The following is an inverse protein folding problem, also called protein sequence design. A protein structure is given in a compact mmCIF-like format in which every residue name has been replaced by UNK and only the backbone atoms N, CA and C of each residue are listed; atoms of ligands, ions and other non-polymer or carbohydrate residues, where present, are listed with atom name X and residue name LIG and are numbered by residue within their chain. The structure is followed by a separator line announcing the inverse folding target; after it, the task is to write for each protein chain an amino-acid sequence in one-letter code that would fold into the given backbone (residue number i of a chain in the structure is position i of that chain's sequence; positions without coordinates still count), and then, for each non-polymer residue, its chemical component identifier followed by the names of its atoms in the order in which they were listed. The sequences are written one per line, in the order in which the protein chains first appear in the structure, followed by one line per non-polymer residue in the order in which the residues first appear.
data_IF_249818354930
#
_entry.id   IF_249818354930
#
_cell.length_a   1.000
_cell.length_b   1.000
_cell.length_c   1.000
_cell.angle_alpha   90.00
_cell.angle_beta   90.00
_cell.angle_gamma   90.00
#
_symmetry.space_group_name_H-M   'P 1'
#
loop_
_entity.id
_entity.type
_entity.pdbx_description
1 polymer ?
#
# COMPACT_ATOMS: atom_id res chain seq x y z
N UNK A 1 1.12 17.26 -30.91
CA UNK A 1 0.12 15.96 -31.03
C UNK A 1 1.35 15.00 -30.38
N UNK A 2 0.52 14.25 -28.77
CA UNK A 2 0.25 13.57 -28.05
C UNK A 2 -0.53 13.28 -26.99
N UNK A 3 -1.78 13.02 -27.47
CA UNK A 3 -2.69 12.39 -26.91
C UNK A 3 -2.29 11.05 -26.07
N UNK A 4 -2.28 11.48 -24.37
CA UNK A 4 -2.09 10.54 -23.66
C UNK A 4 -3.24 9.89 -23.09
N UNK A 5 -3.62 8.74 -24.00
CA UNK A 5 -4.80 7.91 -23.57
C UNK A 5 -5.23 7.73 -22.25
N UNK A 6 -6.42 8.12 -21.50
CA UNK A 6 -7.05 7.51 -20.43
C UNK A 6 -7.20 5.96 -20.26
N UNK A 7 -6.33 5.59 -19.51
CA UNK A 7 -6.20 4.01 -19.25
C UNK A 7 -7.93 4.12 -18.52
N UNK A 8 -8.53 2.81 -19.04
CA UNK A 8 -9.84 2.99 -18.17
C UNK A 8 -9.69 2.64 -16.99
N UNK A 9 -10.40 2.98 -15.86
CA UNK A 9 -9.87 2.55 -14.65
C UNK A 9 -9.69 0.75 -14.43
N UNK A 10 -8.77 0.39 -14.35
CA UNK A 10 -8.86 -0.94 -13.66
C UNK A 10 -9.68 -0.98 -12.58
N UNK A 11 -10.34 -1.77 -13.30
CA UNK A 11 -11.63 -2.40 -12.16
C UNK A 11 -10.87 -3.41 -11.30
N UNK A 12 -10.81 -3.29 -9.47
CA UNK A 12 -10.30 -3.88 -8.45
C UNK A 12 -10.98 -5.38 -9.17
N UNK A 13 -10.18 -6.47 -9.40
CA UNK A 13 -11.02 -7.78 -9.50
C UNK A 13 -11.96 -8.50 -8.15
N UNK A 14 -11.55 -7.54 -7.15
CA UNK A 14 -12.43 -8.12 -5.92
C UNK A 14 -13.62 -6.52 -5.21
N UNK A 15 -14.66 -6.77 -5.04
CA UNK A 15 -15.36 -5.96 -4.69
C UNK A 15 -14.57 -5.53 -3.54
N UNK A 16 -14.58 -4.43 -2.88
CA UNK A 16 -14.18 -3.57 -1.36
C UNK A 16 -15.04 -4.01 -0.50
N UNK A 17 -14.32 -3.95 0.61
CA UNK A 17 -15.41 -3.61 1.84
C UNK A 17 -16.00 -2.32 1.56
N UNK A 18 -17.48 -2.49 2.32
CA UNK A 18 -18.28 -1.00 2.50
C UNK A 18 -17.75 0.01 3.15
N UNK A 19 -16.21 -0.41 4.02
CA UNK A 19 -16.09 0.67 4.83
C UNK A 19 -14.61 1.32 4.12
N UNK A 20 -14.26 0.33 2.91
CA UNK A 20 -13.32 0.93 2.04
C UNK A 20 -13.75 1.51 0.73
N UNK A 21 -12.61 2.48 0.17
CA UNK A 21 -12.50 3.53 -0.67
C UNK A 21 -11.51 3.57 -1.54
N UNK A 22 -11.03 2.63 -2.45
CA UNK A 22 -9.79 3.08 -3.21
C UNK A 22 -9.94 3.22 -4.77
N UNK A 23 -9.31 4.37 -5.02
CA UNK A 23 -10.01 5.25 -5.97
C UNK A 23 -8.82 4.50 -7.17
N UNK A 24 -7.30 4.14 -6.96
CA UNK A 24 -6.37 3.75 -7.78
C UNK A 24 -5.03 2.08 -6.92
N UNK A 25 -5.39 0.81 -7.79
CA UNK A 25 -4.59 -0.05 -6.80
C UNK A 25 -3.04 0.34 -8.24
N UNK A 26 -1.76 0.14 -7.22
CA UNK A 26 -0.54 0.09 -7.94
C UNK A 26 -0.41 -1.26 -7.56
N UNK A 27 0.26 -2.28 -8.12
CA UNK A 27 0.75 -3.60 -8.14
C UNK A 27 2.25 -3.78 -8.22
N UNK A 28 3.10 -3.84 -7.26
CA UNK A 28 4.58 -4.00 -6.89
C UNK A 28 4.71 -4.79 -6.78
N UNK A 29 5.42 -5.57 -7.87
CA UNK A 29 5.87 -6.79 -8.35
C UNK A 29 7.71 -7.41 -8.41
N UNK A 30 8.50 -8.41 -7.66
CA UNK A 30 9.72 -8.24 -8.23
C UNK A 30 9.77 -9.73 -8.53
N UNK A 31 10.48 -10.46 -9.86
CA UNK A 31 10.41 -11.95 -10.00
C UNK A 31 12.01 -12.64 -8.83
N UNK A 32 12.50 -11.63 -8.26
CA UNK A 32 13.73 -12.13 -7.09
C UNK A 32 13.74 -11.11 -6.06
N UNK A 33 14.18 -12.19 -5.19
CA UNK A 33 14.17 -11.59 -3.20
C UNK A 33 15.41 -10.71 -3.54
N UNK A 34 15.07 -9.74 -2.88
CA UNK A 34 16.60 -8.56 -2.21
C UNK A 34 16.65 -7.30 -3.47
N UNK A 35 15.43 -7.30 -4.14
CA UNK A 35 16.19 -5.95 -5.69
C UNK A 35 15.56 -5.30 -5.07
N UNK A 36 14.80 -4.46 -3.76
CA UNK A 36 14.34 -3.63 -3.43
C UNK A 36 12.75 -3.00 -3.54
N UNK A 37 11.83 -4.09 -3.83
CA UNK A 37 10.56 -3.85 -3.97
C UNK A 37 9.90 -2.98 -2.51
N UNK A 38 10.38 -3.14 -1.47
CA UNK A 38 9.49 -2.82 -0.85
C UNK A 38 10.17 -1.30 -0.44
N UNK A 39 11.60 -0.99 -0.27
CA UNK A 39 12.04 0.35 -0.43
C UNK A 39 11.19 0.85 -1.47
N UNK A 40 11.24 0.55 -2.98
CA UNK A 40 10.40 1.07 -3.82
C UNK A 40 9.07 1.58 -3.40
N UNK A 41 8.07 0.54 -2.71
CA UNK A 41 7.02 0.80 -2.41
C UNK A 41 6.61 2.05 -1.50
N UNK A 42 7.74 1.69 -0.69
CA UNK A 42 7.73 3.24 0.76
C UNK A 42 8.00 4.19 0.31
N UNK A 43 8.73 4.42 -0.99
CA UNK A 43 9.45 5.66 -1.38
C UNK A 43 8.03 6.20 -2.03
N UNK A 44 7.68 5.40 -2.98
CA UNK A 44 6.45 6.15 -3.52
C UNK A 44 5.25 6.47 -2.68
N UNK A 45 5.06 5.69 -1.86
CA UNK A 45 3.90 6.00 -0.73
C UNK A 45 3.79 7.18 -0.01
N UNK A 46 5.48 7.71 0.71
CA UNK A 46 5.76 8.80 0.77
C UNK A 46 5.71 9.61 0.39
N UNK A 47 6.69 9.46 -1.43
CA UNK A 47 5.93 10.74 -2.15
C UNK A 47 4.62 10.91 -2.65
N UNK A 48 3.88 10.13 -2.72
CA UNK A 48 2.23 10.01 -3.12
C UNK A 48 1.33 10.72 -1.29
N UNK A 49 2.20 10.57 -0.56
CA UNK A 49 1.21 10.89 1.10
C UNK A 49 1.54 12.90 0.95
N UNK A 50 3.06 12.92 0.69
CA UNK A 50 3.35 14.27 0.67
C UNK A 50 2.51 15.05 -0.38
N UNK A 51 2.25 14.62 -1.04
CA UNK A 51 1.83 15.36 -2.40
C UNK A 51 0.11 15.54 -2.14
N UNK A 52 -0.40 15.20 -1.07
CA UNK A 52 -1.43 15.18 -0.35
C UNK A 52 -2.81 14.43 -0.40
N UNK A 53 -2.19 12.95 -1.03
CA UNK A 53 -2.82 12.11 -1.31
C UNK A 53 -3.16 10.75 0.28
N UNK A 54 -4.21 10.42 0.01
CA UNK A 54 -4.68 8.84 0.97
C UNK A 54 -3.78 7.76 0.91
N UNK A 55 -3.27 7.33 1.25
CA UNK A 55 -2.47 5.99 0.51
C UNK A 55 -2.26 4.79 2.11
N UNK A 56 -2.67 3.99 1.35
CA UNK A 56 -2.50 2.16 2.24
C UNK A 56 -1.35 1.63 1.41
N UNK A 57 -0.64 0.92 2.17
CA UNK A 57 0.12 0.02 1.72
C UNK A 57 -0.68 -1.47 2.14
N UNK A 58 -0.67 -2.28 1.45
CA UNK A 58 -0.81 -3.78 2.12
C UNK A 58 0.15 -4.30 1.53
N UNK A 59 0.98 -5.04 2.66
CA UNK A 59 2.42 -5.96 2.14
C UNK A 59 2.03 -7.19 2.52
N UNK A 60 1.94 -8.00 1.33
CA UNK A 60 1.83 -9.61 1.47
C UNK A 60 3.23 -10.55 1.66
N UNK A 61 4.54 -9.60 2.00
CA UNK A 61 5.59 -10.57 1.76
C UNK A 61 5.82 -10.93 3.32
N UNK A 62 6.28 -12.24 3.50
CA UNK A 62 6.46 -12.78 4.66
C UNK A 62 7.73 -12.66 4.62
N UNK A 63 8.60 -12.67 3.76
CA UNK A 63 9.65 -13.49 3.98
C UNK A 63 11.13 -12.49 4.06
N UNK A 64 10.63 -10.82 3.88
CA UNK A 64 11.84 -9.51 4.51
C UNK A 64 11.22 -9.18 5.47
N UNK A 65 12.51 -7.99 5.62
CA UNK A 65 12.35 -6.48 6.65
C UNK A 65 11.06 -6.12 6.06
N UNK A 66 9.75 -6.37 6.71
CA UNK A 66 8.23 -5.72 6.47
C UNK A 66 8.10 -4.42 6.71
N UNK A 67 7.50 -4.06 5.75
CA UNK A 67 7.22 -2.41 5.17
C UNK A 67 6.94 -1.93 6.73
N UNK A 68 6.24 -2.54 7.52
CA UNK A 68 5.97 -1.52 8.42
C UNK A 68 7.29 -0.95 9.32
N UNK A 69 8.28 -2.30 9.09
CA UNK A 69 9.54 -1.80 9.42
C UNK A 69 10.16 -0.57 8.72
N UNK A 70 10.35 -0.55 7.84
CA UNK A 70 10.45 0.38 7.31
C UNK A 70 10.00 2.13 7.94
N UNK A 71 8.77 2.02 7.59
CA UNK A 71 8.45 2.87 8.62
C UNK A 71 8.35 3.15 9.62
N UNK A 72 8.90 2.75 10.29
CA UNK A 72 9.57 2.38 12.10
C UNK A 72 8.10 1.96 12.95
N UNK A 73 7.14 1.30 12.34
CA UNK A 73 5.94 1.19 13.00
C UNK A 73 6.44 -0.35 13.72
N UNK A 74 5.99 -0.11 14.76
CA UNK A 74 6.45 -1.71 15.86
C UNK A 74 5.06 -2.44 16.32
N UNK A 75 3.71 -1.63 16.28
CA UNK A 75 2.44 -1.95 16.48
C UNK A 75 1.82 -3.10 15.56
N UNK A 76 1.49 -4.18 15.77
CA UNK A 76 1.03 -4.83 14.16
C UNK A 76 -0.73 -3.84 14.37
N UNK A 77 -0.95 -4.54 12.89
CA UNK A 77 -2.40 -4.62 12.15
C UNK A 77 -3.49 -4.66 13.50
N UNK A 78 -4.24 -4.57 14.10
CA UNK A 78 -5.28 -5.70 14.64
C UNK A 78 -6.25 -5.72 14.06
N UNK A 79 -6.69 -7.01 14.22
CA UNK A 79 -8.35 -7.66 13.70
C UNK A 79 -9.12 -7.42 14.70
N UNK A 80 -10.53 -7.51 14.45
CA UNK A 80 -11.96 -7.54 15.14
C UNK A 80 -12.55 -8.27 14.50
N UNK A 81 -13.77 -8.33 15.16
CA UNK A 81 -14.80 -9.36 14.25
C UNK A 81 -15.74 -8.35 12.80
N UNK A 82 -15.21 -7.32 12.81
CA UNK A 82 -15.88 -6.66 11.42
C UNK A 82 -14.94 -6.15 10.31
N UNK A 83 -13.30 -6.21 11.02
CA UNK A 83 -12.29 -6.49 9.89
C UNK A 83 -11.09 -6.30 10.40
N UNK A 84 -9.74 -6.22 9.49
CA UNK A 84 -8.68 -5.64 10.41
C UNK A 84 -8.19 -4.54 9.92
N UNK A 85 -7.51 -4.08 10.31
CA UNK A 85 -7.59 -1.82 10.62
C UNK A 85 -5.99 -2.00 10.36
N UNK A 86 -5.58 -1.18 9.45
CA UNK A 86 -3.87 -0.44 9.44
C UNK A 86 -3.54 -0.11 10.54
N UNK A 87 -2.02 0.10 10.23
CA UNK A 87 -1.22 0.97 11.38
C UNK A 87 -1.52 2.26 10.76
N UNK A 88 -1.36 3.01 11.14
CA UNK A 88 -0.70 4.11 10.94
C UNK A 88 0.44 4.87 11.08
N UNK A 89 1.15 5.26 10.03
CA UNK A 89 3.11 5.76 10.17
C UNK A 89 2.75 7.11 10.67
N UNK A 90 3.98 7.53 10.76
CA UNK A 90 4.12 8.91 11.21
C UNK A 90 3.76 9.65 10.20
N UNK A 91 3.87 9.37 8.99
CA UNK A 91 3.70 9.73 7.43
C UNK A 91 2.12 10.24 7.30
N UNK A 92 1.25 9.48 8.19
CA UNK A 92 0.16 9.19 7.65
C UNK A 92 -0.76 8.11 6.69
N UNK A 93 0.20 7.40 6.38
CA UNK A 93 0.36 6.60 5.30
C UNK A 93 -0.23 5.29 6.45
N UNK A 94 -1.67 4.06 5.80
CA UNK A 94 -2.06 3.14 6.23
C UNK A 94 -1.24 2.15 6.09
N UNK A 95 -0.63 1.26 7.04
CA UNK A 95 0.28 -0.14 6.30
C UNK A 95 -0.13 -0.90 7.09
N UNK A 96 -0.67 -1.98 6.33
CA UNK A 96 -0.96 -3.62 6.61
C UNK A 96 -0.35 -4.16 6.27
N UNK A 97 0.45 -5.06 6.80
CA UNK A 97 0.93 -6.68 6.92
C UNK A 97 0.46 -7.67 7.60
N UNK A 98 0.11 -8.56 6.36
CA UNK A 98 -0.18 -10.50 7.24
C UNK A 98 0.88 -10.47 8.16
#
# INVERSE_FOLDING_TARGET
CGGGASQPPHDLPAHLHELSSVKHVIGVVSGKGGVGKSSVTSLMAITMARKGYKVGILDADITGPSIPKMFGIKEKAYADEIGMYPVKSKGGIDVMSV
#
